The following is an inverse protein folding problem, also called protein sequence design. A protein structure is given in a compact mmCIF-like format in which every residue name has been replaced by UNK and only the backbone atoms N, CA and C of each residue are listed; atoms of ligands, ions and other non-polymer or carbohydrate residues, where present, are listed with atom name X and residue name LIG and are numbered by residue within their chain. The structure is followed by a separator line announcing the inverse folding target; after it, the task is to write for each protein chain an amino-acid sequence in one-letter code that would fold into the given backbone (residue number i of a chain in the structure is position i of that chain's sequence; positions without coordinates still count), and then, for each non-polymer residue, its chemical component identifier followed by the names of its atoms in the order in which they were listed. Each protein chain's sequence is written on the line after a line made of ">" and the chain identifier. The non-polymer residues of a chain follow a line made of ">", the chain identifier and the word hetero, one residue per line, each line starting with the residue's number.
data_IF_279164687302
#
_entry.id   IF_279164687302
#
_cell.length_a   1.000
_cell.length_b   1.000
_cell.length_c   1.000
_cell.angle_alpha   90.00
_cell.angle_beta   90.00
_cell.angle_gamma   90.00
#
_symmetry.space_group_name_H-M   'P 1'
#
loop_
_entity.id
_entity.type
_entity.pdbx_description
1 polymer ?
#
# COMPACT_ATOMS: atom_id res chain seq x y z
N UNK A 1 -9.69 4.44 13.94
CA UNK A 1 -10.07 2.85 13.11
C UNK A 1 -9.66 2.44 14.91
N UNK A 2 -11.09 2.22 15.89
CA UNK A 2 -10.52 1.15 16.78
C UNK A 2 -10.83 0.01 16.50
N UNK A 3 -9.74 -0.92 16.94
CA UNK A 3 -9.80 -2.58 17.47
C UNK A 3 -10.98 -3.23 17.03
N UNK A 4 -11.73 -3.13 18.53
CA UNK A 4 -13.11 -3.68 18.56
C UNK A 4 -13.78 -3.29 17.85
N UNK A 5 -14.39 -1.79 16.97
CA UNK A 5 -15.40 -1.69 15.84
C UNK A 5 -15.02 -2.53 15.02
N UNK A 6 -13.85 -2.69 14.60
CA UNK A 6 -13.84 -3.31 12.93
C UNK A 6 -13.85 -4.87 13.29
N UNK A 7 -13.55 -5.03 14.45
CA UNK A 7 -13.79 -6.60 14.45
C UNK A 7 -14.75 -7.15 14.36
N UNK A 8 -15.88 -6.26 14.57
CA UNK A 8 -17.20 -6.96 14.07
C UNK A 8 -17.48 -6.41 12.66
N UNK A 9 -17.35 -5.65 12.04
CA UNK A 9 -17.84 -5.07 10.92
C UNK A 9 -17.18 -5.52 9.85
N UNK A 10 -15.98 -6.43 9.20
CA UNK A 10 -16.20 -6.84 8.74
C UNK A 10 -16.43 -8.19 8.27
N UNK A 11 -16.91 -8.84 9.38
CA UNK A 11 -18.09 -9.93 9.62
C UNK A 11 -19.47 -9.60 8.66
N UNK A 12 -19.80 -8.65 9.26
CA UNK A 12 -20.78 -8.01 8.84
C UNK A 12 -21.26 -7.67 7.67
N UNK A 13 -20.46 -7.08 7.15
CA UNK A 13 -19.62 -6.74 5.75
C UNK A 13 -19.80 -7.98 4.72
N UNK A 14 -19.44 -9.10 5.03
CA UNK A 14 -19.67 -10.45 4.55
C UNK A 14 -18.19 -10.88 4.12
N UNK A 15 -17.16 -10.47 4.67
CA UNK A 15 -16.02 -10.69 4.43
C UNK A 15 -15.65 -11.93 5.36
N UNK A 16 -14.67 -12.69 4.56
CA UNK A 16 -14.08 -13.88 5.01
C UNK A 16 -13.26 -13.63 6.12
N UNK A 17 -12.16 -12.86 6.29
CA UNK A 17 -11.29 -12.56 7.47
C UNK A 17 -10.67 -11.14 6.89
N UNK A 18 -9.79 -11.27 8.18
CA UNK A 18 -9.56 -9.41 8.07
C UNK A 18 -7.61 -9.00 9.02
N UNK A 19 -7.19 -8.36 8.47
CA UNK A 19 -6.05 -7.52 9.27
C UNK A 19 -6.30 -6.17 9.48
N UNK A 20 -6.39 -5.87 10.94
CA UNK A 20 -6.40 -4.47 11.24
C UNK A 20 -5.45 -4.21 11.84
N UNK A 21 -5.04 -2.94 11.68
CA UNK A 21 -3.79 -2.39 12.25
C UNK A 21 -4.61 -1.01 13.24
N UNK A 22 -4.80 -0.69 14.04
CA UNK A 22 -5.04 0.49 15.14
C UNK A 22 -4.70 1.59 14.44
N UNK A 23 -6.06 2.69 14.67
CA UNK A 23 -5.58 4.14 14.36
C UNK A 23 -4.63 4.40 15.50
N UNK A 24 -3.26 5.23 15.26
CA UNK A 24 -2.99 6.29 16.81
C UNK A 24 -3.88 7.69 17.27
N UNK A 25 -4.42 7.68 18.12
CA UNK A 25 -6.14 8.38 18.22
C UNK A 25 -6.90 8.28 17.02
N UNK A 26 -6.98 9.51 16.81
CA UNK A 26 -7.89 10.22 15.46
C UNK A 26 -7.29 9.58 14.11
N UNK A 27 -5.66 9.70 14.13
CA UNK A 27 -5.26 9.32 12.58
C UNK A 27 -4.64 8.23 12.34
N UNK A 28 -4.88 7.40 10.49
CA UNK A 28 -4.36 6.21 10.55
C UNK A 28 -4.83 4.73 10.64
N UNK A 29 -4.09 3.98 10.93
CA UNK A 29 -5.05 2.82 10.75
C UNK A 29 -4.94 2.03 9.60
N UNK A 30 -5.17 1.07 9.13
CA UNK A 30 -5.24 -0.01 8.18
C UNK A 30 -5.99 -0.95 8.26
N UNK A 31 -6.56 -1.36 7.50
CA UNK A 31 -7.54 -2.49 7.15
C UNK A 31 -7.37 -3.49 6.15
N UNK A 32 -6.74 -4.75 6.16
CA UNK A 32 -7.35 -5.30 4.85
C UNK A 32 -8.49 -6.60 5.17
N UNK A 33 -9.50 -6.72 4.37
CA UNK A 33 -10.33 -7.54 4.17
C UNK A 33 -10.54 -8.11 2.79
N UNK A 34 -10.60 -9.61 2.88
CA UNK A 34 -10.82 -10.18 1.85
C UNK A 34 -12.24 -11.37 1.84
N UNK A 35 -12.89 -11.98 1.14
CA UNK A 35 -13.53 -12.97 0.46
C UNK A 35 -13.18 -14.49 0.80
N UNK A 36 -13.95 -15.05 0.64
CA UNK A 36 -13.82 -16.96 0.85
C UNK A 36 -13.29 -16.94 -0.78
N UNK A 37 -12.22 -17.75 -0.67
CA UNK A 37 -11.56 -18.19 -2.02
C UNK A 37 -9.97 -16.97 -2.20
N UNK A 38 -9.86 -16.65 -1.45
CA UNK A 38 -8.48 -15.60 -1.80
C UNK A 38 -7.62 -16.45 -0.81
N UNK A 39 -6.42 -16.71 -0.65
CA UNK A 39 -5.87 -17.54 0.14
C UNK A 39 -4.71 -17.03 0.39
N UNK A 40 -4.15 -15.94 1.44
CA UNK A 40 -3.51 -14.76 2.09
C UNK A 40 -2.57 -15.51 3.58
N UNK A 41 -0.94 -15.38 3.55
CA UNK A 41 -0.50 -15.99 5.08
C UNK A 41 -0.16 -14.66 5.11
N UNK A 42 -0.14 -14.30 6.34
CA UNK A 42 -0.10 -13.14 7.28
C UNK A 42 1.44 -13.18 7.19
N UNK A 43 2.35 -12.12 6.76
CA UNK A 43 3.45 -12.00 7.01
C UNK A 43 3.80 -10.75 7.88
N UNK A 44 3.59 -9.50 8.01
CA UNK A 44 4.31 -8.61 8.91
C UNK A 44 2.86 -7.48 8.82
N UNK A 45 2.81 -6.53 9.85
CA UNK A 45 2.03 -5.55 9.66
C UNK A 45 2.44 -4.10 10.28
N UNK A 46 2.29 -2.80 10.23
CA UNK A 46 2.74 -1.91 10.55
C UNK A 46 1.99 -0.58 10.59
N UNK A 47 2.23 0.64 10.85
CA UNK A 47 0.75 2.16 10.13
C UNK A 47 0.84 2.39 9.16
N UNK A 48 1.83 1.97 8.52
CA UNK A 48 1.48 2.57 7.17
C UNK A 48 2.13 1.05 6.00
N UNK A 49 2.14 -0.19 6.62
CA UNK A 49 1.85 -1.57 5.56
C UNK A 49 1.25 -2.75 6.15
N UNK A 50 0.86 -3.32 5.13
CA UNK A 50 0.06 -4.45 5.62
C UNK A 50 0.97 -5.60 4.85
N UNK A 51 2.38 -6.26 5.25
CA UNK A 51 2.23 -7.82 3.96
C UNK A 51 1.57 -8.73 3.98
N UNK A 52 1.24 -9.55 2.95
CA UNK A 52 0.96 -10.73 3.12
C UNK A 52 1.53 -11.49 1.80
N UNK A 53 1.56 -13.01 1.69
CA UNK A 53 1.48 -13.27 0.74
C UNK A 53 0.29 -13.91 0.18
N UNK A 54 0.35 -14.06 -1.13
CA UNK A 54 -0.86 -14.80 -1.55
C UNK A 54 -0.70 -16.46 -2.27
N UNK A 55 -0.98 -17.09 -1.80
CA UNK A 55 -1.49 -18.68 -2.39
C UNK A 55 -1.76 -18.64 -3.64
N UNK A 56 -0.97 -18.96 -4.97
CA UNK A 56 -1.34 -19.38 -6.31
C UNK A 56 -1.48 -20.58 -6.53
N UNK A 57 -2.30 -21.38 -6.11
CA UNK A 57 -2.59 -22.67 -6.79
C UNK A 57 -2.08 -23.84 -6.27
N UNK A 58 -2.07 -24.99 -6.71
CA UNK A 58 -1.37 -26.06 -6.31
C UNK A 58 0.49 -25.78 -6.58
N UNK A 59 0.49 -24.80 -7.36
CA UNK A 59 2.13 -24.75 -8.11
C UNK A 59 3.29 -23.78 -6.92
N UNK A 60 3.03 -23.51 -5.67
CA UNK A 60 3.68 -22.92 -4.71
C UNK A 60 4.78 -22.04 -5.07
N UNK A 61 4.42 -21.12 -6.49
CA UNK A 61 4.90 -19.45 -6.47
C UNK A 61 3.99 -18.42 -6.47
N UNK A 62 3.62 -18.43 -4.91
CA UNK A 62 3.12 -17.35 -4.48
C UNK A 62 3.60 -16.13 -4.63
N UNK A 63 3.34 -14.92 -4.66
CA UNK A 63 3.49 -13.52 -4.74
C UNK A 63 3.30 -12.82 -3.00
N UNK A 64 4.07 -11.79 -3.40
CA UNK A 64 3.76 -10.61 -1.73
C UNK A 64 3.26 -9.68 -2.12
N UNK A 65 1.80 -9.46 -1.59
CA UNK A 65 1.23 -7.96 -1.79
C UNK A 65 1.79 -7.68 -0.31
N UNK A 66 1.69 -6.18 -0.76
CA UNK A 66 2.58 -4.85 -0.15
C UNK A 66 1.36 -3.74 -0.28
N UNK A 67 0.18 -3.81 0.64
CA UNK A 67 -0.69 -2.89 1.03
C UNK A 67 -0.37 -1.79 1.73
N UNK A 68 -0.13 -1.02 1.31
CA UNK A 68 0.39 0.48 1.36
C UNK A 68 -0.67 1.50 2.03
N UNK A 69 0.26 2.21 2.95
CA UNK A 69 -0.37 3.63 3.35
C UNK A 69 0.72 4.60 3.73
N UNK A 70 1.50 5.32 2.96
CA UNK A 70 2.91 5.84 2.62
C UNK A 70 1.79 7.56 3.87
N UNK A 71 3.20 7.26 4.57
CA UNK A 71 2.96 8.73 5.41
C UNK A 71 2.68 9.99 4.75
N UNK A 72 1.76 10.84 4.81
CA UNK A 72 1.52 12.23 4.00
C UNK A 72 2.47 13.44 4.42
N UNK A 73 3.26 13.15 5.25
CA UNK A 73 4.57 14.64 5.69
C UNK A 73 5.46 13.68 5.04
N UNK A 74 6.38 14.86 4.39
CA UNK A 74 7.26 14.48 4.04
C UNK A 74 8.86 13.96 4.93
N UNK A 75 8.49 14.24 6.11
CA UNK A 75 9.67 13.89 6.67
C UNK A 75 10.00 12.22 7.47
N UNK A 76 8.46 11.98 6.96
CA UNK A 76 8.09 10.03 7.11
C UNK A 76 8.74 9.37 5.98
N UNK A 77 8.54 10.52 4.83
CA UNK A 77 8.65 9.38 3.53
C UNK A 77 10.03 8.60 2.89
N UNK A 78 10.99 9.81 3.52
CA UNK A 78 12.18 8.89 3.36
C UNK A 78 12.41 7.19 3.94
N UNK A 79 12.00 7.17 5.52
CA UNK A 79 12.12 6.48 6.03
C UNK A 79 11.42 5.58 5.34
N UNK A 80 10.33 5.37 4.97
CA UNK A 80 9.09 4.95 4.59
C UNK A 80 9.62 4.10 3.03
N UNK A 81 10.40 4.79 2.09
CA UNK A 81 10.42 4.38 0.81
C UNK A 81 11.67 3.24 1.60
N UNK A 82 13.04 4.06 1.87
CA UNK A 82 13.79 2.79 2.48
C UNK A 82 13.56 1.75 3.19
N UNK A 83 12.35 1.50 3.73
CA UNK A 83 11.57 0.12 4.68
C UNK A 83 10.84 -0.44 3.50
N UNK A 84 10.60 0.42 2.81
CA UNK A 84 10.30 -0.51 1.42
C UNK A 84 10.86 -1.23 0.84
N UNK A 85 11.71 -0.86 0.09
CA UNK A 85 13.22 -1.01 -0.62
C UNK A 85 13.48 -2.28 0.65
N UNK A 86 14.00 -2.46 1.30
CA UNK A 86 14.69 -3.29 2.22
C UNK A 86 13.62 -4.69 2.11
N UNK A 87 11.87 -4.71 2.21
CA UNK A 87 11.13 -5.38 2.54
C UNK A 87 11.32 -6.33 1.07
N UNK A 88 11.19 -5.11 -0.10
CA UNK A 88 11.19 -6.12 -1.40
C UNK A 88 12.24 -6.75 -1.77
N UNK A 89 13.69 -6.20 -1.28
CA UNK A 89 15.09 -6.57 -1.65
C UNK A 89 15.54 -8.12 -0.99
N UNK A 90 14.72 -8.31 0.20
CA UNK A 90 15.25 -9.05 1.19
C UNK A 90 14.31 -10.41 1.23
N UNK A 91 13.02 -9.93 0.36
CA UNK A 91 12.41 -11.26 0.31
C UNK A 91 12.30 -11.67 -1.77
N UNK A 92 12.81 -10.61 -2.27
CA UNK A 92 12.86 -11.41 -3.64
C UNK A 92 11.99 -12.24 -3.73
N UNK A 93 11.46 -12.38 -5.44
CA UNK A 93 10.09 -13.09 -5.92
C UNK A 93 9.23 -11.79 -6.70
N UNK A 94 7.97 -12.31 -7.10
CA UNK A 94 7.03 -11.78 -7.71
C UNK A 94 6.51 -10.85 -6.35
N UNK A 95 6.29 -9.60 -7.03
CA UNK A 95 5.45 -9.00 -5.58
C UNK A 95 4.45 -7.80 -5.95
N UNK A 96 3.78 -7.10 -5.72
CA UNK A 96 2.96 -5.96 -5.99
C UNK A 96 2.51 -5.25 -4.75
N UNK A 97 2.96 -3.55 -4.90
CA UNK A 97 3.00 -2.59 -4.22
C UNK A 97 1.45 -1.60 -4.41
N UNK A 98 0.41 -2.37 -3.39
CA UNK A 98 -0.96 -1.63 -3.59
C UNK A 98 -1.60 -0.67 -2.64
N UNK A 99 -1.94 0.68 -2.92
CA UNK A 99 -2.45 1.07 -1.96
C UNK A 99 -2.06 2.62 -1.93
N UNK A 100 -2.51 4.05 -1.23
CA UNK A 100 -2.00 5.36 -1.28
C UNK A 100 -0.85 5.42 -0.93
N UNK A 101 -0.18 5.83 -1.80
CA UNK A 101 1.32 6.36 -1.86
C UNK A 101 1.61 7.43 -1.29
N UNK A 102 0.41 8.56 -1.49
CA UNK A 102 0.40 10.22 -0.93
C UNK A 102 1.39 10.69 -1.71
N UNK A 103 2.18 10.58 -3.16
CA UNK A 103 2.97 11.02 -4.01
C UNK A 103 2.42 10.65 -5.40
N UNK A 104 3.21 11.42 -6.32
CA UNK A 104 3.15 11.63 -7.85
C UNK A 104 4.67 11.31 -8.45
N UNK A 105 5.02 10.53 -9.69
CA UNK A 105 5.65 11.15 -10.17
C UNK A 105 6.03 12.04 -11.00
N UNK A 106 4.77 12.68 -12.15
CA UNK A 106 4.87 13.57 -12.32
C UNK A 106 4.08 14.56 -12.33
N UNK A 107 3.94 15.87 -13.25
CA UNK A 107 3.36 17.35 -13.37
C UNK A 107 1.61 16.57 -14.37
N UNK A 108 1.88 15.63 -14.68
CA UNK A 108 0.44 14.95 -15.85
C UNK A 108 -0.36 14.19 -14.62
N UNK A 109 0.08 13.80 -13.65
CA UNK A 109 -0.91 13.14 -12.49
C UNK A 109 -1.51 14.13 -11.43
N UNK A 110 -1.62 15.28 -12.10
CA UNK A 110 -2.28 16.48 -11.52
C UNK A 110 -3.01 17.52 -11.83
N UNK A 111 -3.89 17.79 -11.97
CA UNK A 111 -4.94 19.03 -11.89
C UNK A 111 -4.66 20.10 -11.39
N UNK A 112 -4.28 21.41 -11.89
CA UNK A 112 -4.25 22.30 -10.67
C UNK A 112 -3.47 22.56 -9.95
N UNK A 113 -3.69 23.50 -8.79
CA UNK A 113 -2.87 23.16 -7.28
C UNK A 113 -1.67 23.96 -7.36
N UNK A 114 -1.19 24.03 -6.35
CA UNK A 114 0.69 24.05 -6.54
C UNK A 114 1.29 23.67 -7.28
N UNK A 115 2.61 24.23 -8.11
CA UNK A 115 3.71 23.37 -9.18
C UNK A 115 3.97 21.78 -8.55
N UNK A 116 4.10 20.61 -9.01
CA UNK A 116 4.89 20.33 -8.63
C UNK A 116 6.23 20.10 -8.71
N UNK A 117 6.89 19.76 -7.61
CA UNK A 117 8.26 19.89 -7.82
C UNK A 117 9.19 18.36 -7.73
N UNK A 118 9.85 18.14 -8.83
CA UNK A 118 10.11 16.45 -9.05
C UNK A 118 10.89 16.41 -7.65
N UNK A 119 11.78 16.59 -6.58
CA UNK A 119 11.90 16.23 -5.71
C UNK A 119 10.68 15.49 -4.97
N UNK A 120 9.52 15.85 -4.82
CA UNK A 120 8.25 15.46 -4.18
C UNK A 120 7.99 13.98 -4.78
N UNK A 121 8.28 13.29 -5.60
CA UNK A 121 8.16 11.94 -6.63
C UNK A 121 9.86 11.26 -6.00
N UNK A 122 10.64 12.05 -5.84
CA UNK A 122 12.25 11.38 -5.61
C UNK A 122 11.88 10.03 -5.05
N UNK A 123 11.82 9.96 -3.95
CA UNK A 123 11.55 8.69 -2.95
C UNK A 123 10.68 7.59 -3.41
N UNK A 124 9.40 7.70 -4.61
CA UNK A 124 9.11 6.69 -5.23
C UNK A 124 9.80 6.74 -6.30
N UNK A 125 10.23 7.64 -7.37
CA UNK A 125 11.29 6.74 -8.62
C UNK A 125 13.14 6.03 -7.71
N UNK A 126 13.00 6.26 -6.58
CA UNK A 126 14.08 5.62 -6.28
C UNK A 126 13.87 4.29 -5.97
N UNK A 127 12.67 4.14 -4.80
CA UNK A 127 12.33 3.06 -4.84
C UNK A 127 11.85 1.91 -5.99
N UNK A 128 11.53 3.12 -7.29
CA UNK A 128 11.22 2.09 -8.43
C UNK A 128 12.50 1.65 -9.03
N UNK A 129 13.54 2.73 -9.27
CA UNK A 129 14.82 1.85 -9.79
C UNK A 129 15.61 0.99 -8.98
N UNK A 130 15.51 0.95 -7.24
CA UNK A 130 15.84 -0.03 -6.81
C UNK A 130 15.52 -1.49 -6.69
N UNK A 131 14.05 -1.33 -6.72
CA UNK A 131 13.34 -2.59 -6.85
C UNK A 131 13.00 -2.86 -8.58
N UNK A 132 13.31 -2.49 -9.15
CA UNK A 132 12.81 -2.69 -10.69
C UNK A 132 11.60 -2.42 -10.77
N UNK A 133 10.28 -2.00 -9.62
CA UNK A 133 9.21 -2.06 -9.99
C UNK A 133 8.91 -1.05 -11.22
N UNK A 134 7.33 -1.64 -11.91
CA UNK A 134 7.10 -0.62 -12.76
C UNK A 134 5.34 -0.35 -12.29
N UNK A 135 5.21 1.01 -13.30
CA UNK A 135 3.68 1.40 -12.94
C UNK A 135 2.77 0.46 -13.96
N UNK A 136 1.49 -0.42 -13.67
CA UNK A 136 1.15 -1.86 -14.54
C UNK A 136 -0.19 -0.27 -14.89
N UNK A 137 -0.37 0.95 -14.46
CA UNK A 137 -1.12 1.85 -15.22
C UNK A 137 -2.05 1.91 -14.77
N UNK A 138 -3.16 2.55 -15.27
CA UNK A 138 -4.88 2.91 -14.95
C UNK A 138 -5.44 3.03 -16.15
N UNK A 139 -6.87 2.33 -16.47
CA UNK A 139 -7.90 2.33 -17.05
C UNK A 139 -8.77 3.65 -16.48
N UNK A 140 -9.52 4.84 -17.12
CA UNK A 140 -10.60 5.20 -16.68
C UNK A 140 -10.38 6.55 -16.06
N UNK A 141 -10.07 6.60 -15.06
CA UNK A 141 -9.74 7.59 -13.63
C UNK A 141 -8.41 8.17 -13.67
N UNK A 142 -8.19 8.85 -14.26
CA UNK A 142 -6.87 9.32 -14.37
C UNK A 142 -6.67 10.12 -12.58
N UNK A 143 -7.20 10.46 -12.36
CA UNK A 143 -6.63 10.57 -10.75
C UNK A 143 -7.42 10.47 -9.67
N UNK A 144 -6.90 9.94 -8.59
CA UNK A 144 -7.50 9.29 -7.21
C UNK A 144 -7.59 9.76 -6.19
N UNK A 145 -7.56 11.23 -6.19
CA UNK A 145 -8.05 11.88 -5.16
C UNK A 145 -8.27 13.51 -5.57
N UNK A 146 -9.48 14.04 -4.88
CA UNK A 146 -9.58 15.77 -4.71
C UNK A 146 -9.35 16.45 -3.54
N UNK A 147 -9.57 17.81 -3.58
CA UNK A 147 -8.82 18.45 -2.68
C UNK A 147 -10.75 18.65 -1.86
N UNK A 148 -11.68 18.37 -2.51
CA UNK A 148 -12.64 18.81 -2.63
C UNK A 148 -13.34 20.42 -3.02
#
# INVERSE_FOLDING_TARGET
>A
MDSTRMGVMWRRLGFFDAVVVPSMGLSGGLCLMWKRGVELDFISASSSLIAMKFRDGPSYLGWTALFTYAPPQVQHRRSFWKSLTEEVSNRGGPWACIGDLNCILSAEEKYGGREFRTYEGQGLRDFMFDTGAVDLGSMGAWYTWTNG
#
